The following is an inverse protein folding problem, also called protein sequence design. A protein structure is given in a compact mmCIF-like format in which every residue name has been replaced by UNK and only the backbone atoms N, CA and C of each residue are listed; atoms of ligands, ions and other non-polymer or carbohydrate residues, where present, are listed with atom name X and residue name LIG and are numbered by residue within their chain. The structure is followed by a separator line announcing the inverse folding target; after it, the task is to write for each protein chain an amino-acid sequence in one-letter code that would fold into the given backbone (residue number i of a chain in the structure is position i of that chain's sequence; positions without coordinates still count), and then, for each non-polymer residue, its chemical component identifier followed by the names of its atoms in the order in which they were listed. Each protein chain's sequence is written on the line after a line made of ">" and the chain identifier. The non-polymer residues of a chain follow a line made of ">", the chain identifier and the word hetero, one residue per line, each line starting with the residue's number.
data_IF_822578485072
#
_entry.id   IF_822578485072
#
_cell.length_a   1.000
_cell.length_b   1.000
_cell.length_c   1.000
_cell.angle_alpha   90.00
_cell.angle_beta   90.00
_cell.angle_gamma   90.00
#
_symmetry.space_group_name_H-M   'P 1'
#
loop_
_entity.id
_entity.type
_entity.pdbx_description
1 polymer ?
#
# COMPACT_ATOMS: atom_id res chain seq x y z
N UNK A 1 19.27 5.47 -49.01
CA UNK A 1 18.50 5.92 -48.12
C UNK A 1 17.67 4.74 -47.10
N UNK A 2 18.26 4.55 -46.19
CA UNK A 2 17.82 3.28 -45.40
C UNK A 2 17.74 3.91 -44.00
N UNK A 3 17.06 3.69 -42.79
CA UNK A 3 16.33 3.98 -41.58
C UNK A 3 15.03 4.99 -40.93
N UNK A 4 14.24 3.99 -41.25
CA UNK A 4 12.86 4.49 -41.09
C UNK A 4 11.71 3.19 -40.50
N UNK A 5 11.79 2.06 -40.07
CA UNK A 5 11.52 1.12 -40.03
C UNK A 5 11.90 0.30 -38.33
N UNK A 6 12.00 1.07 -37.68
CA UNK A 6 12.63 0.39 -36.34
C UNK A 6 11.39 0.94 -34.95
N UNK A 7 10.70 2.15 -35.21
CA UNK A 7 9.51 2.78 -34.19
C UNK A 7 7.98 2.32 -34.50
N UNK A 8 7.62 1.71 -35.33
CA UNK A 8 6.23 1.43 -35.34
C UNK A 8 6.18 -0.21 -34.46
N UNK A 9 6.79 -1.04 -34.52
CA UNK A 9 6.76 -2.71 -33.65
C UNK A 9 6.51 -2.28 -32.41
N UNK A 10 6.97 -1.40 -31.39
CA UNK A 10 6.09 -1.36 -29.99
C UNK A 10 5.00 -0.91 -29.63
N UNK A 11 3.85 -1.47 -30.55
CA UNK A 11 2.50 -1.09 -30.19
C UNK A 11 1.40 -1.69 -30.98
N UNK A 12 1.73 -3.13 -31.41
CA UNK A 12 1.30 -4.20 -31.97
C UNK A 12 0.56 -5.37 -31.44
N UNK A 13 0.04 -4.95 -29.62
CA UNK A 13 -0.86 -6.08 -29.35
C UNK A 13 -1.83 -7.11 -30.21
N UNK A 14 -0.25 -7.81 -30.40
CA UNK A 14 -0.37 -9.55 -31.01
C UNK A 14 -1.51 -9.83 -29.94
N UNK A 15 -2.73 -10.41 -30.14
CA UNK A 15 -3.21 -11.18 -29.75
C UNK A 15 -2.75 -12.48 -30.36
N UNK A 16 -1.86 -13.49 -29.45
CA UNK A 16 -1.31 -14.95 -29.54
C UNK A 16 -1.85 -15.76 -28.18
N UNK A 17 -2.75 -16.16 -28.69
CA UNK A 17 -3.00 -17.39 -27.46
C UNK A 17 -1.79 -18.49 -26.68
N UNK A 18 -0.75 -18.22 -26.20
CA UNK A 18 0.69 -18.74 -25.99
C UNK A 18 -0.22 -19.29 -24.68
N UNK A 19 -0.03 -20.29 -24.47
CA UNK A 19 -0.78 -21.01 -22.77
C UNK A 19 0.90 -20.89 -22.16
N UNK A 20 1.26 -19.96 -22.22
CA UNK A 20 2.41 -19.84 -20.50
C UNK A 20 1.91 -18.88 -19.87
N UNK A 21 1.94 -20.11 -18.13
CA UNK A 21 1.12 -19.38 -17.34
C UNK A 21 2.20 -18.36 -16.87
N UNK A 22 2.39 -17.36 -17.14
CA UNK A 22 2.82 -16.14 -16.72
C UNK A 22 1.92 -15.68 -15.36
N UNK A 23 1.72 -16.10 -14.23
CA UNK A 23 1.20 -15.47 -13.61
C UNK A 23 1.16 -14.09 -13.08
N UNK A 24 -0.18 -13.55 -13.31
CA UNK A 24 -0.56 -11.99 -13.04
C UNK A 24 0.22 -11.02 -13.22
N UNK A 25 0.67 -10.10 -13.48
CA UNK A 25 1.75 -8.92 -12.45
C UNK A 25 0.70 -8.05 -12.02
N UNK A 26 1.61 -7.62 -10.55
CA UNK A 26 0.84 -6.53 -10.18
C UNK A 26 0.70 -4.87 -10.81
N UNK A 27 1.95 -5.09 -11.93
CA UNK A 27 1.90 -3.75 -12.60
C UNK A 27 1.80 -1.88 -11.66
N UNK A 28 0.69 -1.39 -12.23
CA UNK A 28 0.44 -0.30 -11.32
C UNK A 28 -0.52 -0.38 -10.00
N UNK A 29 -0.82 -1.30 -9.48
CA UNK A 29 -1.34 -1.77 -8.45
C UNK A 29 -0.74 -1.89 -7.34
N UNK A 30 0.56 -2.45 -7.56
CA UNK A 30 1.81 -1.59 -6.69
C UNK A 30 1.88 -0.91 -5.74
N UNK A 31 1.43 0.49 -6.16
CA UNK A 31 1.48 1.45 -5.61
C UNK A 31 0.15 1.19 -4.02
N UNK A 32 -0.79 0.71 -4.67
CA UNK A 32 -1.73 0.71 -4.00
C UNK A 32 -1.22 -0.78 -2.97
N UNK A 33 -1.07 -1.89 -3.17
CA UNK A 33 -0.17 -2.86 -2.49
C UNK A 33 0.16 -2.49 -1.37
N UNK A 34 1.65 -1.50 -1.74
CA UNK A 34 2.52 -1.07 -0.68
C UNK A 34 2.00 0.33 0.23
N UNK A 35 1.04 0.59 -0.22
CA UNK A 35 -0.24 1.81 0.53
C UNK A 35 -0.83 0.34 2.11
N UNK A 36 -1.01 -0.82 1.34
CA UNK A 36 -1.80 -1.74 1.97
C UNK A 36 -0.63 -2.50 3.30
N UNK A 37 0.53 -2.50 2.76
CA UNK A 37 1.43 -2.84 3.42
C UNK A 37 2.07 -1.96 4.53
N UNK A 38 1.83 -0.58 4.38
CA UNK A 38 2.32 0.47 5.12
C UNK A 38 1.10 0.52 6.37
N UNK A 39 0.11 -0.06 6.12
CA UNK A 39 -0.78 0.14 6.84
C UNK A 39 -1.01 -1.12 8.06
N UNK A 40 -0.90 -2.20 7.24
CA UNK A 40 -0.05 -3.30 8.05
C UNK A 40 0.95 -3.21 9.12
N UNK A 41 2.07 -2.62 8.24
CA UNK A 41 3.13 -2.33 9.24
C UNK A 41 2.84 -0.93 10.61
N UNK A 42 2.29 -0.48 10.09
CA UNK A 42 1.84 0.52 11.11
C UNK A 42 0.71 -0.23 12.46
N UNK A 43 0.24 -1.37 11.65
CA UNK A 43 -0.86 -2.11 12.84
C UNK A 43 -0.30 -3.07 13.51
N UNK A 44 0.61 -3.32 12.72
CA UNK A 44 1.88 -4.81 13.72
C UNK A 44 2.84 -4.21 14.61
N UNK A 45 3.41 -2.52 14.22
CA UNK A 45 4.31 -2.08 15.49
C UNK A 45 3.34 -1.44 16.34
N UNK A 46 1.96 -1.11 16.04
CA UNK A 46 1.26 -0.53 17.38
C UNK A 46 0.75 -1.64 18.50
N UNK A 47 1.15 -2.82 17.85
CA UNK A 47 0.47 -3.97 18.69
C UNK A 47 1.84 -4.95 19.72
N UNK A 48 3.09 -4.20 19.42
CA UNK A 48 4.34 -4.69 20.18
C UNK A 48 3.85 -4.48 21.79
N UNK A 49 4.66 -5.06 22.56
CA UNK A 49 4.66 -5.48 23.99
C UNK A 49 4.77 -3.97 24.63
N UNK A 50 5.76 -3.11 23.76
CA UNK A 50 6.29 -1.98 24.53
C UNK A 50 4.97 -0.80 23.95
N UNK A 51 4.58 -0.91 22.82
CA UNK A 51 3.67 0.18 22.58
C UNK A 51 1.90 -0.43 23.15
N UNK A 52 1.83 -1.43 23.76
CA UNK A 52 0.86 -1.50 24.24
C UNK A 52 0.85 -0.88 25.67
N UNK A 53 2.01 -1.42 26.60
CA UNK A 53 2.11 -1.22 28.00
C UNK A 53 1.82 1.07 28.01
N UNK A 54 2.81 1.14 26.85
CA UNK A 54 2.68 2.61 26.47
C UNK A 54 1.50 3.06 26.77
N UNK A 55 0.28 2.11 25.68
CA UNK A 55 -1.20 2.59 25.29
C UNK A 55 -1.53 2.55 26.42
N UNK A 56 -1.49 1.46 27.48
CA UNK A 56 -2.04 1.21 28.83
C UNK A 56 -1.94 1.79 30.21
N UNK A 57 -0.53 2.65 29.81
CA UNK A 57 -0.24 3.30 30.77
C UNK A 57 -0.86 5.48 30.63
N UNK A 58 -1.50 5.17 29.29
CA UNK A 58 -2.07 6.72 28.90
C UNK A 58 -3.33 6.71 29.25
N UNK A 59 -3.99 5.45 29.31
CA UNK A 59 -5.02 4.70 29.40
C UNK A 59 -5.13 5.48 31.10
N UNK A 60 -4.43 4.83 31.69
CA UNK A 60 -4.61 4.76 33.42
C UNK A 60 -4.17 6.37 33.65
N UNK A 61 -2.91 6.99 32.95
CA UNK A 61 -2.70 8.32 33.92
C UNK A 61 -3.88 9.43 32.58
N UNK A 62 -4.10 9.53 31.91
CA UNK A 62 -5.00 10.70 31.48
C UNK A 62 -6.23 10.99 32.05
N UNK A 63 -6.17 12.43 31.91
CA UNK A 63 -7.53 12.68 33.02
C UNK A 63 -8.38 12.56 31.48
N UNK A 64 -7.86 13.44 30.61
CA UNK A 64 -8.51 13.83 29.63
C UNK A 64 -9.11 12.44 28.90
N UNK A 65 -8.78 11.41 28.90
CA UNK A 65 -9.54 9.89 28.28
C UNK A 65 -10.27 9.77 29.05
N UNK A 66 -10.10 9.59 30.61
CA UNK A 66 -10.98 9.13 31.66
C UNK A 66 -12.21 9.80 31.89
N UNK A 67 -12.00 11.42 31.24
CA UNK A 67 -13.38 12.48 31.52
C UNK A 67 -13.81 12.44 30.14
N UNK A 68 -13.30 12.30 29.29
CA UNK A 68 -14.20 12.58 27.66
C UNK A 68 -14.54 10.85 26.86
N UNK A 69 -13.99 10.13 27.31
CA UNK A 69 -14.34 8.92 26.67
C UNK A 69 -14.86 8.52 28.06
N UNK A 70 -14.32 7.81 29.03
CA UNK A 70 -14.96 6.70 29.79
C UNK A 70 -13.83 6.46 31.07
N UNK A 71 -14.03 6.08 32.26
CA UNK A 71 -13.95 6.25 33.19
C UNK A 71 -12.96 4.41 33.59
N UNK A 72 -14.43 3.27 32.90
CA UNK A 72 -14.32 2.23 32.96
C UNK A 72 -13.14 1.63 31.50
N UNK A 73 -12.19 1.30 32.36
CA UNK A 73 -10.71 1.16 31.46
C UNK A 73 -11.20 0.17 30.29
N UNK A 74 -12.16 -1.24 30.96
CA UNK A 74 -12.17 -2.24 29.88
C UNK A 74 -13.51 -1.71 28.80
N UNK A 75 -14.07 -0.75 29.01
CA UNK A 75 -14.82 0.19 27.85
C UNK A 75 -13.05 0.69 26.89
N UNK A 76 -12.85 1.74 27.48
CA UNK A 76 -11.50 2.30 26.43
C UNK A 76 -11.07 1.05 25.38
N UNK A 77 -10.21 -0.16 26.41
CA UNK A 77 -9.97 -1.28 25.89
C UNK A 77 -10.64 -1.64 24.23
N UNK A 78 -12.21 -2.30 24.98
CA UNK A 78 -12.92 -2.38 23.78
C UNK A 78 -12.87 -1.22 22.57
N UNK A 79 -13.44 -0.04 23.10
CA UNK A 79 -13.08 1.08 21.88
C UNK A 79 -12.13 0.91 20.93
N UNK A 80 -10.97 0.75 21.42
CA UNK A 80 -9.57 0.36 21.09
C UNK A 80 -9.94 -1.01 19.94
N UNK A 81 -10.14 -1.73 20.44
CA UNK A 81 -10.30 -3.35 19.46
C UNK A 81 -10.79 -3.16 18.27
N UNK A 82 -12.37 -2.19 18.71
CA UNK A 82 -12.93 -2.58 17.79
C UNK A 82 -12.31 -1.42 16.53
N UNK A 83 -11.83 -0.12 16.82
CA UNK A 83 -11.35 0.75 15.79
C UNK A 83 -10.03 -0.01 15.29
N UNK A 84 -9.23 -1.12 15.87
CA UNK A 84 -8.02 -1.52 15.45
C UNK A 84 -8.09 -2.62 14.12
N UNK A 85 -9.43 -3.13 14.99
CA UNK A 85 -10.06 -4.31 13.91
C UNK A 85 -10.87 -3.71 12.98
N UNK A 86 -11.64 -2.61 13.00
CA UNK A 86 -12.32 -1.80 11.57
C UNK A 86 -11.03 -1.23 10.75
N UNK A 87 -9.86 -0.76 10.95
CA UNK A 87 -8.82 -0.33 9.99
C UNK A 87 -7.91 -1.93 9.68
N UNK A 88 -8.23 -2.81 10.23
CA UNK A 88 -7.68 -4.05 9.81
C UNK A 88 -8.93 -4.84 8.84
N UNK A 89 -9.90 -4.49 9.15
CA UNK A 89 -10.69 -4.75 7.88
C UNK A 89 -10.93 -4.00 6.99
N UNK A 90 -10.78 -2.56 6.90
CA UNK A 90 -10.37 -2.09 5.47
C UNK A 90 -9.49 -2.40 4.60
N UNK A 91 -8.11 -2.68 5.18
CA UNK A 91 -7.19 -3.73 4.63
C UNK A 91 -7.42 -4.69 3.96
N UNK A 92 -8.04 -5.67 4.39
CA UNK A 92 -8.44 -7.21 4.06
C UNK A 92 -9.62 -6.87 2.85
N UNK A 93 -10.25 -5.60 2.65
CA UNK A 93 -11.73 -5.47 1.79
C UNK A 93 -10.09 -5.44 0.57
N UNK A 94 -9.93 -4.68 0.68
CA UNK A 94 -8.87 -4.47 -0.26
C UNK A 94 -7.73 -5.59 -0.99
N UNK A 95 -7.36 -5.95 0.43
CA UNK A 95 -6.54 -7.40 -0.28
C UNK A 95 -7.69 -8.29 -0.92
N UNK A 96 -8.68 -8.28 -0.28
CA UNK A 96 -10.24 -9.23 -1.37
C UNK A 96 -10.14 -8.86 -2.48
N UNK A 97 -10.15 -7.37 -2.90
CA UNK A 97 -10.29 -7.32 -4.28
C UNK A 97 -9.43 -7.69 -5.16
N UNK A 98 -8.25 -7.32 -4.36
CA UNK A 98 -7.17 -7.86 -5.55
C UNK A 98 -6.85 -9.31 -5.43
N UNK A 99 -7.73 -10.21 -5.00
CA UNK A 99 -6.85 -11.55 -4.41
C UNK A 99 -7.97 -12.22 -5.45
N UNK A 100 -9.09 -11.39 -6.09
CA UNK A 100 -9.60 -11.94 -7.30
C UNK A 100 -8.97 -12.15 -8.71
N UNK A 101 -7.71 -11.34 -9.03
CA UNK A 101 -6.73 -11.42 -10.08
C UNK A 101 -5.39 -12.55 -9.05
N UNK A 102 -5.86 -13.38 -8.15
CA UNK A 102 -4.49 -14.34 -8.51
C UNK A 102 -4.60 -15.72 -9.16
N UNK A 103 -3.63 -16.23 -9.83
CA UNK A 103 -3.90 -17.68 -9.89
C UNK A 103 -4.13 -18.70 -8.97
N UNK A 104 -3.72 -18.76 -8.04
CA UNK A 104 -3.90 -19.73 -7.01
C UNK A 104 -5.46 -19.53 -6.55
N UNK A 105 -6.89 -20.45 -6.49
CA UNK A 105 -7.81 -20.14 -6.29
C UNK A 105 -7.70 -20.20 -4.55
N UNK A 106 -6.72 -20.71 -3.52
CA UNK A 106 -6.93 -20.53 -2.25
C UNK A 106 -6.64 -19.11 -1.85
N UNK A 107 -5.99 -18.39 -2.84
CA UNK A 107 -5.62 -16.97 -2.70
C UNK A 107 -6.82 -16.42 -3.09
N UNK A 108 -7.87 -16.91 -3.96
CA UNK A 108 -8.88 -16.03 -4.50
C UNK A 108 -10.10 -16.14 -3.44
N UNK A 109 -10.23 -16.92 -2.67
CA UNK A 109 -10.83 -17.74 -1.48
C UNK A 109 -11.01 -16.71 -0.35
N UNK A 110 -9.90 -15.66 -0.50
CA UNK A 110 -9.31 -15.07 0.85
C UNK A 110 -10.23 -13.89 1.50
N UNK A 111 -11.56 -13.89 0.67
CA UNK A 111 -12.67 -12.73 1.15
C UNK A 111 -13.38 -13.61 2.16
N UNK A 112 -13.76 -15.30 1.62
CA UNK A 112 -14.29 -16.02 2.19
C UNK A 112 -13.51 -16.41 4.17
N UNK A 113 -12.14 -16.61 3.29
CA UNK A 113 -11.25 -16.97 4.32
C UNK A 113 -11.58 -16.28 5.87
N UNK A 114 -11.14 -14.88 5.37
CA UNK A 114 -11.41 -13.55 6.24
C UNK A 114 -12.92 -13.57 6.79
N UNK A 115 -13.60 -13.61 6.03
CA UNK A 115 -15.22 -13.84 6.66
C UNK A 115 -15.29 -14.99 7.61
N UNK A 116 -14.55 -15.97 7.31
CA UNK A 116 -15.07 -17.28 8.80
C UNK A 116 -13.75 -17.08 9.94
N UNK A 117 -13.10 -16.26 9.18
CA UNK A 117 -11.93 -16.15 10.48
C UNK A 117 -12.45 -15.01 11.37
N UNK A 118 -13.30 -13.75 10.84
CA UNK A 118 -14.17 -13.08 12.14
C UNK A 118 -15.37 -13.68 12.62
N UNK A 119 -15.93 -14.41 12.09
CA UNK A 119 -17.43 -14.76 12.32
C UNK A 119 -17.14 -16.22 13.40
N UNK A 120 -16.54 -16.66 13.23
CA UNK A 120 -16.06 -18.27 14.10
C UNK A 120 -14.71 -18.10 14.85
N UNK A 121 -13.24 -17.44 14.25
CA UNK A 121 -11.87 -17.61 14.91
C UNK A 121 -11.41 -18.42 13.97
N UNK A 122 -11.87 -18.66 12.78
CA UNK A 122 -11.20 -20.38 12.17
C UNK A 122 -10.08 -19.45 10.76
N UNK A 123 -8.72 -19.85 11.30
CA UNK A 123 -7.91 -19.76 10.36
C UNK A 123 -7.48 -21.28 9.50
N UNK A 124 -8.72 -21.68 8.66
CA UNK A 124 -8.97 -23.20 7.40
C UNK A 124 -7.63 -23.13 6.64
N UNK A 125 -6.76 -22.43 6.67
CA UNK A 125 -5.86 -22.28 5.50
C UNK A 125 -4.26 -22.06 6.49
N UNK A 126 -4.26 -21.91 7.49
CA UNK A 126 -3.13 -21.40 8.52
C UNK A 126 -2.30 -20.62 8.17
N UNK A 127 -2.92 -19.11 7.36
CA UNK A 127 -2.21 -17.99 6.98
C UNK A 127 -1.25 -17.16 8.51
N UNK A 128 -1.60 -17.41 9.65
CA UNK A 128 -1.12 -16.61 10.74
C UNK A 128 0.20 -17.18 10.38
N UNK A 129 1.07 -16.28 10.91
CA UNK A 129 2.63 -16.70 10.42
C UNK A 129 2.81 -16.36 12.48
N UNK A 130 3.82 -17.19 12.52
CA UNK A 130 4.58 -16.80 13.69
C UNK A 130 5.13 -15.37 14.38
N UNK A 131 5.20 -15.16 15.35
CA UNK A 131 5.30 -13.44 15.35
C UNK A 131 7.53 -13.34 14.88
N UNK A 132 7.68 -14.08 15.25
CA UNK A 132 9.32 -13.88 14.61
C UNK A 132 9.47 -14.03 12.98
N UNK A 133 8.20 -14.75 12.56
CA UNK A 133 8.39 -15.01 10.58
C UNK A 133 7.77 -13.55 10.57
N UNK A 134 6.47 -13.13 11.32
CA UNK A 134 5.79 -11.83 10.61
C UNK A 134 6.82 -10.64 10.94
N UNK A 135 7.71 -10.36 12.22
CA UNK A 135 8.82 -9.48 12.41
C UNK A 135 9.55 -9.49 11.08
N UNK A 136 10.18 -10.70 10.46
CA UNK A 136 10.99 -10.96 9.35
C UNK A 136 10.19 -10.46 8.06
N UNK A 137 8.89 -10.73 7.94
CA UNK A 137 7.67 -10.05 6.77
C UNK A 137 7.36 -9.20 6.84
N UNK A 138 7.52 -8.16 7.87
CA UNK A 138 7.73 -6.72 8.17
C UNK A 138 8.45 -5.92 7.64
N UNK A 139 10.06 -6.42 7.83
CA UNK A 139 11.05 -5.73 7.31
C UNK A 139 11.09 -6.18 5.65
N UNK A 140 10.29 -7.48 5.27
CA UNK A 140 10.45 -6.92 3.95
C UNK A 140 9.28 -5.82 3.14
N UNK A 141 8.06 -6.00 3.89
CA UNK A 141 7.04 -5.08 3.47
C UNK A 141 7.29 -3.75 3.64
N UNK A 142 8.55 -3.61 4.64
CA UNK A 142 9.37 -1.89 4.67
C UNK A 142 9.93 -1.59 3.24
N UNK A 143 10.52 -2.44 3.54
CA UNK A 143 11.54 -2.74 1.88
C UNK A 143 11.19 -2.39 0.85
N UNK A 144 9.60 -3.14 0.49
CA UNK A 144 8.87 -2.94 -0.33
C UNK A 144 8.26 -1.63 -1.01
N UNK A 145 7.41 -0.90 0.67
CA UNK A 145 7.44 0.02 0.17
C UNK A 145 7.85 1.40 0.40
N UNK A 146 9.44 1.03 0.64
CA UNK A 146 10.19 2.11 0.49
C UNK A 146 10.69 2.04 -0.79
N UNK A 147 11.16 0.78 -1.43
CA UNK A 147 11.28 0.94 -3.17
C UNK A 147 9.84 0.95 -3.68
N UNK A 148 9.16 1.49 -3.73
CA UNK A 148 8.04 1.63 -4.17
C UNK A 148 7.42 3.39 -3.83
N UNK A 149 7.99 3.79 -2.73
CA UNK A 149 7.94 5.12 -2.84
C UNK A 149 9.02 5.80 -3.94
N UNK A 150 9.97 4.98 -3.66
CA UNK A 150 11.07 5.61 -4.85
C UNK A 150 10.80 5.55 -5.63
N UNK A 151 10.01 4.49 -6.12
CA UNK A 151 9.39 4.17 -8.18
C UNK A 151 8.80 4.87 -8.33
N UNK A 152 7.75 5.64 -7.53
CA UNK A 152 6.37 7.14 -7.57
C UNK A 152 7.32 8.27 -7.96
N UNK A 153 8.66 8.76 -7.04
CA UNK A 153 9.42 9.44 -7.35
C UNK A 153 10.22 9.43 -8.78
N UNK A 154 10.56 8.91 -8.51
CA UNK A 154 11.28 8.20 -10.03
C UNK A 154 10.62 8.34 -11.48
N UNK A 155 9.21 8.09 -11.59
CA UNK A 155 8.08 8.11 -12.62
C UNK A 155 7.74 9.50 -12.61
N UNK A 156 7.53 9.98 -11.85
CA UNK A 156 7.48 11.59 -11.48
C UNK A 156 8.34 12.35 -12.15
N UNK A 157 9.62 12.47 -11.94
CA UNK A 157 10.95 12.97 -12.37
C UNK A 157 10.83 12.96 -13.84
N UNK A 158 10.74 11.07 -14.21
CA UNK A 158 10.51 10.94 -15.69
C UNK A 158 9.60 11.51 -16.76
N UNK A 159 8.44 11.90 -16.32
CA UNK A 159 6.85 12.28 -17.09
C UNK A 159 7.83 13.81 -16.55
N UNK A 160 8.32 14.27 -15.96
CA UNK A 160 8.69 16.19 -15.96
C UNK A 160 9.70 15.91 -17.56
N UNK A 161 10.71 15.14 -17.42
CA UNK A 161 11.64 15.08 -18.03
C UNK A 161 11.17 14.71 -19.57
N UNK A 162 10.06 14.05 -19.70
CA UNK A 162 9.75 13.80 -20.95
C UNK A 162 8.71 15.16 -21.85
N UNK A 163 8.01 15.71 -20.69
CA UNK A 163 6.83 16.78 -20.92
C UNK A 163 8.45 17.88 -21.39
N UNK A 164 8.96 18.14 -20.94
CA UNK A 164 9.82 19.25 -21.06
C UNK A 164 10.89 18.78 -22.49
N UNK A 165 11.13 17.29 -22.56
CA UNK A 165 11.67 16.95 -23.93
C UNK A 165 10.64 17.66 -24.91
N UNK A 166 9.33 16.98 -25.04
CA UNK A 166 8.34 17.27 -25.75
C UNK A 166 8.36 18.87 -26.27
N UNK A 167 8.37 19.47 -25.01
CA UNK A 167 8.38 21.08 -25.64
C UNK A 167 9.67 21.44 -26.56
N UNK A 168 10.73 21.14 -26.24
CA UNK A 168 12.24 21.49 -26.16
C UNK A 168 12.02 20.92 -28.17
N UNK A 169 11.34 19.70 -28.17
CA UNK A 169 11.41 19.18 -29.81
C UNK A 169 10.02 20.15 -30.71
N UNK A 170 9.17 20.83 -30.19
CA UNK A 170 8.45 21.94 -30.63
C UNK A 170 8.65 23.16 -30.54
N UNK A 171 9.91 23.49 -30.06
CA UNK A 171 10.45 25.11 -30.71
C UNK A 171 11.46 25.31 -31.86
N UNK A 172 11.46 25.32 -32.72
CA UNK A 172 11.99 25.51 -33.99
C UNK A 172 13.56 25.90 -33.79
N UNK A 173 14.16 26.94 -32.84
CA UNK A 173 15.16 27.46 -32.43
C UNK A 173 15.92 26.82 -31.69
N UNK A 174 15.68 25.44 -31.18
CA UNK A 174 15.99 24.74 -30.44
C UNK A 174 17.64 24.12 -30.62
N UNK A 175 18.41 24.49 -30.19
CA UNK A 175 20.29 23.91 -30.37
C UNK A 175 20.25 21.88 -30.44
N UNK A 176 20.42 21.92 -31.51
CA UNK A 176 20.08 20.27 -32.05
C UNK A 176 21.24 19.30 -31.56
N UNK A 177 22.48 20.50 -30.75
CA UNK A 177 23.10 19.96 -29.85
C UNK A 177 22.72 19.55 -28.81
N UNK A 178 22.31 20.49 -27.64
CA UNK A 178 21.29 20.27 -26.83
C UNK A 178 19.86 19.76 -26.58
N UNK A 179 19.31 19.58 -27.79
CA UNK A 179 18.37 18.22 -27.39
C UNK A 179 18.90 17.32 -27.51
N UNK A 180 19.89 16.65 -28.15
CA UNK A 180 20.42 14.87 -28.15
C UNK A 180 21.23 14.92 -26.82
N UNK A 181 21.60 15.57 -26.07
CA UNK A 181 21.81 15.54 -25.06
C UNK A 181 20.54 15.21 -23.72
N UNK A 182 19.48 16.10 -24.15
CA UNK A 182 18.49 16.25 -23.00
C UNK A 182 18.02 14.49 -23.28
N UNK A 183 18.07 14.19 -24.79
CA UNK A 183 17.25 13.02 -25.64
C UNK A 183 17.81 11.93 -24.42
N UNK A 184 19.27 12.15 -24.38
CA UNK A 184 20.31 10.96 -24.00
C UNK A 184 19.61 11.02 -21.93
N UNK A 185 19.40 11.84 -21.42
CA UNK A 185 19.47 12.14 -20.14
C UNK A 185 18.13 11.25 -20.01
N UNK A 186 16.96 11.56 -20.95
CA UNK A 186 15.59 11.23 -20.81
C UNK A 186 15.72 9.44 -21.00
N UNK A 187 16.21 8.97 -22.06
CA UNK A 187 16.84 7.57 -21.80
C UNK A 187 17.57 6.49 -21.00
N UNK A 188 18.55 7.22 -20.18
CA UNK A 188 19.14 7.19 -18.73
C UNK A 188 17.80 6.98 -18.25
N UNK A 189 17.23 7.82 -17.49
CA UNK A 189 15.81 8.08 -17.06
C UNK A 189 15.04 7.02 -16.80
N UNK A 190 14.69 6.18 -18.18
CA UNK A 190 13.94 5.66 -18.77
C UNK A 190 14.58 4.02 -17.90
N UNK A 191 16.01 3.96 -18.06
CA UNK A 191 16.49 2.63 -17.93
C UNK A 191 16.74 2.01 -16.28
N UNK A 192 16.54 3.86 -15.57
CA UNK A 192 16.72 3.44 -14.61
C UNK A 192 15.42 3.14 -13.84
N UNK A 193 14.13 3.69 -14.35
CA UNK A 193 13.02 3.77 -13.49
C UNK A 193 12.32 1.98 -13.33
N UNK A 194 12.87 1.36 -15.34
CA UNK A 194 12.92 0.03 -15.60
C UNK A 194 13.72 -1.11 -14.76
N UNK A 195 14.30 -0.71 -14.11
CA UNK A 195 15.22 -1.07 -12.82
C UNK A 195 14.77 -1.54 -11.64
N UNK A 196 13.92 0.28 -11.16
CA UNK A 196 13.17 0.41 -10.06
C UNK A 196 12.02 -0.66 -9.99
N UNK A 197 10.98 -0.84 -11.55
CA UNK A 197 10.00 -1.93 -11.74
C UNK A 197 10.80 -2.93 -11.36
N UNK A 198 11.39 -3.71 -11.52
CA UNK A 198 12.04 -4.85 -11.62
C UNK A 198 12.38 -5.19 -10.20
N UNK A 199 12.51 -4.13 -9.11
CA UNK A 199 13.00 -4.37 -7.55
C UNK A 199 11.71 -4.34 -6.63
N UNK A 200 10.96 -3.72 -7.36
CA UNK A 200 9.75 -3.44 -6.43
C UNK A 200 8.26 -4.32 -6.35
N UNK A 201 7.45 -4.12 -6.16
CA UNK A 201 6.47 -4.69 -5.96
C UNK A 201 5.58 -4.61 -8.06
N UNK A 202 5.89 -3.93 -8.58
CA UNK A 202 5.66 -3.90 -10.05
C UNK A 202 5.65 -5.02 -10.67
N UNK A 203 6.47 -5.66 -10.57
CA UNK A 203 7.00 -7.04 -10.86
C UNK A 203 6.45 -8.20 -9.86
N UNK A 204 6.43 -8.22 -8.75
CA UNK A 204 5.79 -9.17 -8.10
C UNK A 204 4.09 -9.84 -8.97
N UNK A 205 4.48 -11.02 -8.43
CA UNK A 205 2.89 -11.44 -8.95
C UNK A 205 1.72 -11.39 -8.02
N UNK A 206 0.45 -11.15 -8.65
CA UNK A 206 -0.49 -11.47 -7.36
C UNK A 206 -0.30 -12.30 -6.71
N UNK A 207 -0.10 -13.38 -6.87
CA UNK A 207 -0.16 -14.80 -5.74
C UNK A 207 0.93 -14.26 -4.48
N UNK A 208 1.99 -13.76 -5.07
CA UNK A 208 3.35 -14.00 -4.17
C UNK A 208 2.66 -12.38 -2.96
N UNK A 209 2.36 -11.50 -3.63
CA UNK A 209 1.66 -9.91 -2.94
C UNK A 209 0.82 -10.78 -2.07
N UNK A 210 -0.54 -10.90 -2.78
CA UNK A 210 -2.06 -11.61 -1.81
C UNK A 210 -1.33 -12.46 -0.61
N UNK A 211 -0.53 -13.94 -1.11
CA UNK A 211 -0.27 -14.62 0.31
C UNK A 211 0.36 -13.42 1.51
N UNK A 212 1.53 -12.93 1.14
CA UNK A 212 2.02 -12.10 1.58
C UNK A 212 1.08 -11.09 2.82
N UNK A 213 0.16 -10.43 2.36
CA UNK A 213 -1.17 -9.57 2.74
C UNK A 213 -1.87 -10.37 3.53
N UNK A 214 -2.35 -11.36 3.08
CA UNK A 214 -2.92 -12.45 3.77
C UNK A 214 -2.53 -12.60 5.14
N UNK A 215 -1.77 -13.40 5.14
CA UNK A 215 -1.17 -13.90 5.96
C UNK A 215 -0.59 -12.75 7.28
N UNK A 216 -0.52 -11.51 6.62
CA UNK A 216 0.01 -10.54 7.88
C UNK A 216 -1.56 -10.22 8.05
N UNK A 217 -2.78 -9.99 7.51
CA UNK A 217 -3.52 -9.58 8.12
C UNK A 217 -4.30 -10.93 9.27
N UNK A 218 -4.20 -12.19 8.57
CA UNK A 218 -4.28 -13.20 9.60
C UNK A 218 -3.76 -13.19 11.08
N UNK A 219 -2.15 -12.87 10.89
CA UNK A 219 -1.28 -12.79 12.34
C UNK A 219 -1.98 -11.23 12.65
N UNK A 220 -1.80 -10.53 12.20
CA UNK A 220 -2.59 -8.96 13.28
C UNK A 220 -3.91 -9.00 13.99
N UNK A 221 -4.66 -9.93 12.99
CA UNK A 221 -5.94 -10.47 13.50
C UNK A 221 -5.95 -11.12 15.11
N UNK A 222 -5.31 -11.93 15.01
CA UNK A 222 -4.47 -12.44 16.23
C UNK A 222 -4.16 -11.85 17.29
N UNK A 223 -3.01 -11.13 17.08
CA UNK A 223 -2.02 -10.29 17.40
C UNK A 223 -3.52 -9.47 18.01
N UNK A 224 -4.01 -8.76 17.94
CA UNK A 224 -5.23 -8.00 18.49
C UNK A 224 -6.16 -8.84 19.58
N UNK A 225 -6.32 -10.18 19.17
CA UNK A 225 -7.48 -10.92 20.05
C UNK A 225 -6.19 -11.04 21.21
N UNK A 226 -4.89 -11.37 20.80
CA UNK A 226 -4.10 -11.89 22.23
C UNK A 226 -3.90 -10.40 23.10
N UNK A 227 -3.94 -9.29 22.39
CA UNK A 227 -3.31 -7.99 23.13
C UNK A 227 -4.63 -7.08 24.37
N UNK A 228 -5.99 -7.41 23.52
CA UNK A 228 -6.56 -6.83 23.85
C UNK A 228 -8.04 -8.18 24.35
N UNK A 229 -8.05 -9.24 24.13
CA UNK A 229 -8.99 -10.39 24.24
C UNK A 229 -10.07 -10.31 22.95
N UNK A 230 -10.36 -11.94 23.05
CA UNK A 230 -10.95 -12.04 22.12
C UNK A 230 -12.76 -11.83 22.35
N UNK A 231 -13.11 -11.75 23.69
CA UNK A 231 -14.04 -11.02 24.11
C UNK A 231 -15.06 -9.80 23.96
N UNK A 232 -13.64 -9.05 23.54
CA UNK A 232 -14.12 -7.62 22.68
C UNK A 232 -14.51 -7.41 20.89
N UNK A 233 -13.79 -8.66 20.53
CA UNK A 233 -13.95 -9.03 19.03
C UNK A 233 -15.16 -9.38 18.99
N UNK A 234 -16.07 -9.90 19.46
CA UNK A 234 -16.91 -10.59 19.08
C UNK A 234 -18.31 -9.92 18.82
N UNK A 235 -18.25 -8.58 19.04
CA UNK A 235 -19.21 -7.64 19.52
C UNK A 235 -18.99 -7.26 17.89
N UNK A 236 -17.76 -7.06 17.33
CA UNK A 236 -17.72 -6.45 15.72
C UNK A 236 -18.19 -6.98 15.01
N UNK A 237 -18.65 -8.33 15.05
CA UNK A 237 -18.93 -9.78 13.94
C UNK A 237 -20.20 -9.06 14.03
N UNK A 238 -21.28 -8.72 15.22
CA UNK A 238 -22.90 -8.23 15.14
C UNK A 238 -23.14 -7.62 14.71
N UNK A 239 -22.07 -5.65 14.80
CA UNK A 239 -22.73 -4.87 14.12
C UNK A 239 -22.93 -4.78 12.77
N UNK A 240 -21.74 -5.44 11.56
CA UNK A 240 -21.59 -5.26 10.58
C UNK A 240 -23.43 -5.83 10.05
N UNK A 241 -24.45 -6.83 10.53
CA UNK A 241 -25.81 -7.60 10.10
C UNK A 241 -26.67 -6.26 10.48
N UNK A 242 -26.27 -4.89 11.33
CA UNK A 242 -27.62 -4.11 11.55
C UNK A 242 -27.16 -2.72 10.76
N UNK A 243 -26.10 -2.76 9.84
CA UNK A 243 -25.59 -1.11 9.53
C UNK A 243 -25.07 -1.83 7.80
N UNK A 244 -26.05 -2.74 7.58
CA UNK A 244 -25.88 -2.54 5.81
C UNK A 244 -26.76 -1.51 5.09
N UNK A 245 -26.43 -0.28 4.99
CA UNK A 245 -27.16 0.75 4.30
C UNK A 245 -26.21 2.10 4.43
N UNK A 246 -25.41 2.30 4.96
CA UNK A 246 -24.91 3.56 4.67
C UNK A 246 -23.49 3.89 3.70
N UNK A 247 -23.77 4.28 2.53
CA UNK A 247 -23.00 4.45 1.24
C UNK A 247 -21.51 5.63 1.83
N UNK A 248 -20.90 4.90 2.49
CA UNK A 248 -19.27 5.76 3.25
C UNK A 248 -18.20 5.89 1.63
N UNK A 249 -18.72 6.37 0.51
CA UNK A 249 -17.91 6.87 -0.47
C UNK A 249 -17.17 8.39 0.27
N UNK A 250 -16.23 8.12 0.96
CA UNK A 250 -15.23 9.29 1.81
C UNK A 250 -13.71 9.02 0.80
N UNK A 251 -14.03 9.62 -0.02
CA UNK A 251 -12.90 10.02 -1.09
C UNK A 251 -11.61 10.48 -0.64
N UNK A 252 -11.03 9.42 -1.00
CA UNK A 252 -9.42 9.21 -0.62
C UNK A 252 -8.72 10.90 -1.37
N UNK A 253 -8.41 11.97 -0.31
CA UNK A 253 -7.53 13.00 -0.86
C UNK A 253 -6.44 12.62 -0.55
N UNK A 254 -5.23 12.56 -1.71
CA UNK A 254 -3.96 12.46 -1.35
C UNK A 254 -3.58 13.84 -0.83
N UNK A 255 -3.00 14.02 0.45
CA UNK A 255 -2.14 14.93 0.74
C UNK A 255 -0.85 14.78 -0.15
N UNK A 256 -0.75 15.60 -0.91
CA UNK A 256 0.31 16.48 -1.36
C UNK A 256 1.33 17.16 -0.72
N UNK A 257 2.26 16.83 0.03
CA UNK A 257 2.92 17.86 0.47
C UNK A 257 4.33 18.55 -0.03
N UNK A 258 3.11 19.63 -0.57
CA UNK A 258 4.53 20.66 -1.52
C UNK A 258 4.84 21.63 -0.33
N UNK A 259 6.09 21.73 0.38
CA UNK A 259 6.62 22.87 1.10
C UNK A 259 7.82 23.06 -0.25
N UNK A 260 7.22 24.49 -0.47
CA UNK A 260 8.30 25.37 -1.56
C UNK A 260 8.45 26.97 -0.64
N UNK A 261 9.38 27.05 -0.03
CA UNK A 261 9.55 28.23 1.05
C UNK A 261 10.27 28.52 0.38
N UNK A 262 10.22 29.37 -0.90
CA UNK A 262 11.63 30.68 -1.54
C UNK A 262 10.88 31.99 -1.24
N UNK A 263 11.72 32.60 -0.43
CA UNK A 263 11.60 34.02 0.04
C UNK A 263 12.12 34.76 -1.38
N UNK A 264 11.68 35.83 -1.68
CA UNK A 264 12.55 37.22 -2.47
C UNK A 264 12.54 37.88 -1.40
N UNK A 265 14.11 38.98 -1.33
CA UNK A 265 14.36 39.82 -0.53
C UNK A 265 14.06 40.55 -1.82
N UNK A 266 13.33 42.02 -1.06
CA UNK A 266 13.58 43.49 -2.01
C UNK A 266 14.31 44.48 -1.11
N UNK A 267 15.18 44.82 -1.42
CA UNK A 267 15.97 45.80 -1.01
C UNK A 267 15.15 47.05 -1.98
N UNK A 268 14.76 48.33 -1.41
CA UNK A 268 14.65 49.39 -2.39
C UNK A 268 15.28 50.82 -1.07
N UNK A 269 15.40 51.23 -1.02
CA UNK A 269 15.91 53.04 -0.85
C UNK A 269 15.40 53.74 -2.08
N UNK A 270 15.28 55.04 -1.51
CA UNK A 270 15.78 56.10 -1.36
C UNK A 270 15.58 56.62 0.14
#
# INVERSE_FOLDING_TARGET
>A
MVVESWFRSLWRTSRKHEFDSRKARIGVLAFEAAGLMSKLLHLWQSLTDKQVARLREEIMNSVGIKKLVSEDEDRIVRLICIEMMENLGQVAQAVARLSKQCSDPLLRSFEQAYNDLIKIGADAYGWQFTWNKMDKKAKKMERFTAANANLYQEMETLADLEQTLKRMKGNDDADSISLVEYEKKVAWKQQEVKHLKENSLWNRTYDYTIHLLARSVFTIYGRIGQVFGFNHMVNVGVTDSRVSDSSYSRRNQSILYTQSSVHPSENRHP
#
